data_IF_631534400312
#
_entry.id   IF_631534400312
#
_cell.length_a   1.000
_cell.length_b   1.000
_cell.length_c   1.000
_cell.angle_alpha   90.00
_cell.angle_beta   90.00
_cell.angle_gamma   90.00
#
_symmetry.space_group_name_H-M   'P 1'
#
loop_
_entity.id
_entity.type
_entity.pdbx_description
1 polymer ?
#
# COMPACT_ATOMS: atom_id res chain seq x y z
N UNK A 1 40.77 -41.38 -35.91
CA UNK A 1 40.68 -40.30 -34.78
C UNK A 1 40.14 -39.70 -33.60
N UNK A 2 39.21 -40.61 -32.67
CA UNK A 2 38.26 -39.76 -32.10
C UNK A 2 38.88 -38.48 -31.13
N UNK A 3 37.65 -37.40 -31.42
CA UNK A 3 38.60 -36.28 -30.65
C UNK A 3 37.75 -36.11 -29.36
N UNK A 4 38.54 -36.36 -28.57
CA UNK A 4 37.98 -36.13 -27.22
C UNK A 4 37.55 -35.30 -26.77
N UNK A 5 36.57 -34.32 -26.59
CA UNK A 5 36.15 -33.15 -25.86
C UNK A 5 36.57 -33.67 -24.39
N UNK A 6 37.40 -32.57 -24.27
CA UNK A 6 37.28 -32.63 -22.75
C UNK A 6 36.24 -31.73 -22.78
N UNK A 7 35.47 -32.07 -21.71
CA UNK A 7 34.04 -31.29 -21.02
C UNK A 7 34.70 -30.66 -19.59
N UNK A 8 35.41 -29.65 -20.06
CA UNK A 8 35.95 -28.67 -18.66
C UNK A 8 34.70 -28.61 -17.79
N UNK A 9 34.78 -28.75 -16.41
CA UNK A 9 33.71 -28.40 -15.73
C UNK A 9 34.24 -27.52 -14.52
N UNK A 10 33.02 -26.74 -14.13
CA UNK A 10 33.42 -25.69 -13.91
C UNK A 10 34.66 -25.92 -12.22
N UNK A 11 35.26 -25.26 -12.41
CA UNK A 11 35.91 -24.94 -10.90
C UNK A 11 35.47 -24.66 -9.79
N UNK A 12 35.75 -24.99 -8.73
CA UNK A 12 34.94 -24.71 -7.48
C UNK A 12 35.35 -23.31 -7.11
N UNK A 13 36.60 -22.79 -7.14
CA UNK A 13 36.74 -21.15 -7.16
C UNK A 13 36.09 -20.37 -7.67
N UNK A 14 35.43 -20.75 -8.70
CA UNK A 14 34.69 -20.27 -10.27
C UNK A 14 33.21 -20.51 -9.38
N UNK A 15 32.64 -21.49 -9.10
CA UNK A 15 31.07 -21.10 -8.27
C UNK A 15 31.48 -20.49 -6.81
N UNK A 16 32.50 -20.17 -6.20
CA UNK A 16 31.98 -19.36 -5.29
C UNK A 16 32.51 -17.94 -5.50
N UNK A 17 33.17 -17.47 -6.62
CA UNK A 17 33.06 -16.31 -7.05
C UNK A 17 31.74 -15.47 -7.38
N UNK A 18 31.06 -16.55 -8.01
CA UNK A 18 30.25 -16.47 -8.75
C UNK A 18 28.80 -16.27 -7.98
N UNK A 19 29.01 -17.16 -6.63
CA UNK A 19 28.26 -16.47 -5.67
C UNK A 19 28.39 -15.24 -5.03
N UNK A 20 29.57 -15.45 -4.75
CA UNK A 20 30.07 -13.86 -4.22
C UNK A 20 29.27 -12.23 -4.89
N UNK A 21 29.36 -12.39 -6.47
CA UNK A 21 29.32 -11.67 -6.65
C UNK A 21 27.38 -11.23 -6.91
N UNK A 22 26.74 -12.60 -7.16
CA UNK A 22 24.99 -12.94 -6.59
C UNK A 22 25.06 -12.34 -4.96
N UNK A 23 25.55 -12.36 -4.35
CA UNK A 23 25.68 -11.87 -3.26
C UNK A 23 25.19 -10.43 -2.73
N UNK A 24 26.53 -9.55 -3.58
CA UNK A 24 26.81 -8.54 -3.50
C UNK A 24 24.98 -7.73 -4.00
N UNK A 25 24.81 -8.29 -5.30
CA UNK A 25 24.22 -7.91 -6.40
C UNK A 25 22.51 -7.92 -5.35
N UNK A 26 22.40 -9.17 -4.63
CA UNK A 26 21.21 -9.36 -4.20
C UNK A 26 21.14 -8.07 -2.62
N UNK A 27 22.46 -7.40 -1.78
CA UNK A 27 22.30 -6.70 -0.73
C UNK A 27 22.26 -5.40 -1.37
N UNK A 28 22.07 -4.99 -2.39
CA UNK A 28 21.62 -4.03 -2.85
C UNK A 28 20.07 -3.72 -3.65
N UNK A 29 19.89 -5.08 -4.40
CA UNK A 29 18.52 -4.56 -4.62
C UNK A 29 17.21 -5.27 -3.71
N UNK A 30 17.76 -5.34 -2.75
CA UNK A 30 16.88 -6.18 -1.29
C UNK A 30 15.94 -5.02 -0.69
N UNK A 31 16.70 -3.83 -0.40
CA UNK A 31 16.09 -2.42 0.03
C UNK A 31 15.23 -1.52 -1.12
N UNK A 32 15.99 -1.87 -2.64
CA UNK A 32 14.87 -0.78 -3.33
C UNK A 32 13.37 -1.91 -3.36
N UNK A 33 13.72 -3.24 -3.42
CA UNK A 33 12.72 -4.03 -3.79
C UNK A 33 11.35 -4.01 -2.62
N UNK A 34 12.00 -3.83 -1.46
CA UNK A 34 11.02 -3.12 0.16
C UNK A 34 10.49 -2.11 -0.19
N UNK A 35 10.84 -1.03 -0.67
CA UNK A 35 10.70 0.45 -0.75
C UNK A 35 9.31 0.61 -1.99
N UNK A 36 9.57 -0.12 -3.02
CA UNK A 36 8.61 -0.91 -3.84
C UNK A 36 7.38 -1.44 -3.54
N UNK A 37 7.09 -2.52 -3.05
CA UNK A 37 5.89 -2.93 -1.97
C UNK A 37 5.56 -2.14 -1.19
N UNK A 38 5.80 -1.53 -0.36
CA UNK A 38 5.46 -0.40 0.58
C UNK A 38 4.59 0.76 -0.32
N UNK A 39 5.16 1.38 -1.59
CA UNK A 39 4.45 2.01 -2.52
C UNK A 39 3.67 1.25 -2.90
N UNK A 40 3.43 0.43 -3.09
CA UNK A 40 2.23 -0.63 -4.56
C UNK A 40 0.61 -0.06 -3.30
N UNK A 41 1.21 -1.28 -1.62
CA UNK A 41 0.36 -1.05 -1.27
C UNK A 41 -0.53 0.48 -0.34
N UNK A 42 0.33 1.43 -0.55
CA UNK A 42 0.06 2.92 0.08
C UNK A 42 -0.91 3.42 -1.14
N UNK A 43 -0.42 3.12 -2.36
CA UNK A 43 -1.21 3.25 -3.28
C UNK A 43 -2.52 2.37 -3.73
N UNK A 44 -2.40 1.31 -3.32
CA UNK A 44 -4.15 0.89 -2.86
C UNK A 44 -4.99 0.97 -2.04
N UNK A 45 -4.21 1.54 -0.89
CA UNK A 45 -4.97 2.48 -0.01
C UNK A 45 -5.73 3.67 -0.07
N UNK A 46 -4.78 4.30 -0.61
CA UNK A 46 -5.24 5.31 -1.48
C UNK A 46 -6.75 5.54 -2.40
N UNK A 47 -6.20 4.77 -3.05
CA UNK A 47 -7.48 4.31 -4.24
C UNK A 47 -8.92 3.87 -3.20
N UNK A 48 -8.20 2.62 -2.18
CA UNK A 48 -9.44 2.53 -1.36
C UNK A 48 -10.66 3.70 -0.78
N UNK A 49 -9.49 4.42 -0.63
CA UNK A 49 -9.84 5.53 0.44
C UNK A 49 -10.51 6.60 -0.68
N UNK A 50 -10.29 7.01 -2.05
CA UNK A 50 -11.05 7.51 -3.13
C UNK A 50 -12.39 7.02 -3.47
N UNK A 51 -12.56 5.54 -2.87
CA UNK A 51 -13.56 4.76 -3.28
C UNK A 51 -14.64 4.83 -1.92
N UNK A 52 -14.13 5.05 -1.15
CA UNK A 52 -14.76 5.22 0.10
C UNK A 52 -15.57 6.97 0.31
N UNK A 53 -14.87 7.73 -0.33
CA UNK A 53 -15.27 9.11 -0.57
C UNK A 53 -16.54 9.54 -1.14
N UNK A 54 -16.09 8.30 -2.22
CA UNK A 54 -17.70 8.57 -3.48
C UNK A 54 -18.71 7.80 -3.03
N UNK A 55 -18.74 6.80 -1.86
CA UNK A 55 -19.37 5.71 -1.03
C UNK A 55 -20.21 6.66 -0.23
N UNK A 56 -19.03 7.64 0.34
CA UNK A 56 -19.89 8.46 1.02
C UNK A 56 -20.51 9.67 0.64
N UNK A 57 -20.33 9.99 -0.35
CA UNK A 57 -20.90 11.30 -1.38
C UNK A 57 -22.20 10.50 -1.63
N UNK A 58 -22.28 9.23 -2.08
CA UNK A 58 -23.65 8.49 -2.29
C UNK A 58 -24.44 8.27 -0.91
N UNK A 59 -23.75 8.05 -0.37
CA UNK A 59 -24.27 7.49 1.25
C UNK A 59 -25.15 8.79 1.78
N UNK A 60 -24.79 10.14 1.92
CA UNK A 60 -25.23 11.37 2.38
C UNK A 60 -26.34 11.74 1.31
N UNK A 61 -26.28 11.51 -0.10
CA UNK A 61 -27.70 12.10 -0.60
C UNK A 61 -28.40 11.25 -0.36
N UNK A 62 -28.46 9.45 -0.10
CA UNK A 62 -29.90 9.09 0.33
C UNK A 62 -30.22 9.14 1.84
N UNK A 63 -29.75 9.40 2.51
CA UNK A 63 -29.83 9.25 3.58
C UNK A 63 -29.37 10.45 4.44
N UNK A 64 -29.02 11.71 4.33
CA UNK A 64 -29.02 13.01 4.84
C UNK A 64 -27.93 13.02 5.46
N UNK A 65 -27.04 11.98 5.52
CA UNK A 65 -25.74 11.81 6.72
C UNK A 65 -24.39 10.75 6.02
N UNK A 66 -23.33 10.97 6.85
CA UNK A 66 -22.43 10.09 6.22
C UNK A 66 -22.27 9.02 7.24
N UNK A 67 -21.65 8.35 6.35
CA UNK A 67 -22.15 6.55 7.34
C UNK A 67 -20.87 6.72 8.66
N UNK A 68 -21.10 5.78 9.26
CA UNK A 68 -20.46 5.86 10.49
C UNK A 68 -19.29 4.69 10.39
N UNK A 69 -19.25 3.85 9.66
CA UNK A 69 -18.93 2.34 9.99
C UNK A 69 -18.45 1.87 8.03
N UNK A 70 -17.53 1.70 7.98
CA UNK A 70 -17.56 0.72 6.37
C UNK A 70 -18.90 -0.17 6.01
N UNK A 71 -19.38 -1.31 7.12
CA UNK A 71 -20.45 -2.11 6.75
C UNK A 71 -21.71 -0.94 6.45
N UNK A 72 -21.99 0.17 6.65
CA UNK A 72 -22.96 0.82 6.07
C UNK A 72 -23.00 1.44 4.58
N UNK A 73 -21.30 1.84 4.21
CA UNK A 73 -20.84 1.63 3.28
C UNK A 73 -21.15 0.32 2.12
N UNK A 74 -21.69 -0.74 2.81
CA UNK A 74 -21.30 -1.66 2.26
C UNK A 74 -19.94 -2.55 1.58
N UNK A 75 -18.75 -1.95 1.91
CA UNK A 75 -17.44 -2.38 1.56
C UNK A 75 -16.43 -2.49 3.06
N UNK A 76 -15.48 -3.09 2.17
CA UNK A 76 -14.65 -4.18 3.50
C UNK A 76 -13.13 -3.73 2.03
N UNK A 77 -12.42 -3.56 2.93
CA UNK A 77 -10.74 -3.30 2.42
C UNK A 77 -10.51 -4.98 1.91
N UNK A 78 -10.20 -4.96 0.95
CA UNK A 78 -9.73 -6.18 -0.07
C UNK A 78 -7.95 -6.57 0.63
N UNK A 79 -7.65 -7.69 0.76
CA UNK A 79 -6.25 -8.31 1.49
C UNK A 79 -5.32 -7.18 1.45
N UNK A 80 -4.69 -6.80 -0.10
CA UNK A 80 -3.86 -5.62 -0.59
C UNK A 80 -4.01 -3.88 0.31
N UNK A 81 -5.04 -4.10 1.24
CA UNK A 81 -4.90 -2.95 1.93
C UNK A 81 -5.23 -3.42 3.62
N UNK A 82 -6.54 -4.55 3.72
CA UNK A 82 -6.59 -4.65 4.97
C UNK A 82 -5.55 -5.38 5.87
N UNK A 83 -3.82 -6.26 4.87
CA UNK A 83 -2.81 -7.11 5.66
C UNK A 83 -1.80 -5.59 6.16
N UNK A 84 -2.04 -4.52 5.49
CA UNK A 84 -1.04 -3.20 5.66
C UNK A 84 -1.54 -2.37 6.25
N UNK A 85 -2.76 -2.26 6.15
CA UNK A 85 -3.42 -1.02 6.34
C UNK A 85 -5.17 -1.22 7.40
N UNK A 86 -4.79 -0.25 8.43
CA UNK A 86 -6.21 -0.20 9.17
C UNK A 86 -6.97 1.15 8.70
N UNK A 87 -8.33 0.78 8.30
CA UNK A 87 -8.89 1.94 7.58
C UNK A 87 -10.18 2.32 8.51
N UNK A 88 -10.57 2.83 8.81
CA UNK A 88 -11.78 4.05 9.81
C UNK A 88 -11.84 5.27 9.42
N UNK A 89 -13.08 5.37 9.63
CA UNK A 89 -14.04 6.72 9.31
C UNK A 89 -13.76 7.59 10.70
N UNK A 90 -13.27 8.42 11.05
CA UNK A 90 -12.39 9.56 12.06
C UNK A 90 -13.17 11.07 11.94
N UNK A 91 -13.03 11.67 13.03
CA UNK A 91 -13.80 13.43 12.97
C UNK A 91 -15.60 13.21 12.27
N UNK A 92 -15.99 12.40 12.41
CA UNK A 92 -17.51 12.20 12.20
C UNK A 92 -18.09 13.13 12.78
N UNK A 93 -18.72 14.07 12.18
CA UNK A 93 -20.18 15.56 13.04
C UNK A 93 -21.21 15.52 11.91
N UNK A 94 -22.50 14.55 11.96
CA UNK A 94 -23.52 14.94 11.14
C UNK A 94 -24.06 16.31 11.83
N UNK A 95 -23.68 16.51 12.91
CA UNK A 95 -24.27 17.58 13.65
C UNK A 95 -23.97 19.08 13.18
N UNK A 96 -22.78 19.16 12.47
CA UNK A 96 -22.05 19.91 11.73
C UNK A 96 -23.08 20.69 10.33
N UNK A 97 -22.94 21.60 10.08
CA UNK A 97 -23.29 22.68 8.36
C UNK A 97 -21.82 22.86 8.08
N UNK A 98 -21.71 22.13 7.00
CA UNK A 98 -21.93 21.01 6.13
C UNK A 98 -21.64 20.07 7.64
N UNK A 99 -22.54 19.06 7.24
CA UNK A 99 -21.38 17.58 7.96
C UNK A 99 -19.85 17.17 7.12
N UNK A 100 -19.51 16.77 8.27
CA UNK A 100 -17.90 16.04 8.00
C UNK A 100 -17.31 14.96 8.08
N UNK A 101 -16.60 14.56 8.33
CA UNK A 101 -15.99 13.19 7.87
C UNK A 101 -14.60 13.57 7.42
N UNK A 102 -13.67 12.28 8.05
CA UNK A 102 -12.52 12.48 7.49
C UNK A 102 -12.14 10.59 7.64
N UNK A 103 -11.54 9.88 6.42
CA UNK A 103 -11.28 8.63 5.88
C UNK A 103 -9.43 8.79 6.35
N UNK A 104 -9.48 7.64 7.20
CA UNK A 104 -7.46 6.94 7.99
C UNK A 104 -7.52 5.89 7.07
N UNK A 105 -6.32 5.80 6.68
CA UNK A 105 -5.70 4.40 6.15
C UNK A 105 -4.20 4.27 7.28
N UNK A 106 -4.60 3.74 8.19
CA UNK A 106 -3.10 3.89 9.49
C UNK A 106 -2.30 2.81 9.14
N UNK A 107 -1.26 3.08 8.57
CA UNK A 107 0.20 1.48 8.70
C UNK A 107 0.23 0.70 10.07
N UNK A 108 -0.32 -0.70 9.62
CA UNK A 108 0.14 -1.88 10.84
C UNK A 108 1.24 -1.42 11.13
N UNK A 109 2.03 -1.57 10.20
CA UNK A 109 3.75 -1.82 11.04
C UNK A 109 4.35 -1.02 10.08
N UNK A 110 5.65 -0.60 9.97
CA UNK A 110 6.59 -0.36 9.30
C UNK A 110 6.69 1.47 9.77
N UNK A 111 7.20 2.22 8.88
CA UNK A 111 7.34 3.68 9.15
C UNK A 111 6.51 4.67 8.01
N UNK A 112 5.91 3.87 7.53
CA UNK A 112 4.72 5.08 6.61
C UNK A 112 4.11 5.32 6.70
N UNK A 113 3.80 6.83 6.29
CA UNK A 113 3.11 7.63 6.76
C UNK A 113 1.49 7.25 6.65
N UNK A 114 0.90 8.22 7.56
CA UNK A 114 -0.74 7.85 7.82
C UNK A 114 -1.57 8.76 6.41
N UNK A 115 -2.29 8.38 6.07
CA UNK A 115 -2.85 8.46 4.42
C UNK A 115 -4.47 8.86 5.53
N UNK A 116 -4.83 9.87 5.07
CA UNK A 116 -6.13 10.48 5.26
C UNK A 116 -6.73 11.30 4.30
N UNK A 117 -8.00 11.35 3.98
CA UNK A 117 -8.96 12.04 3.44
C UNK A 117 -10.29 13.36 3.86
N UNK A 118 -10.62 13.69 3.53
CA UNK A 118 -11.39 14.30 4.09
C UNK A 118 -12.53 14.80 3.30
N UNK A 119 -13.79 15.24 4.10
CA UNK A 119 -14.81 15.56 3.19
C UNK A 119 -14.81 16.23 2.07
N UNK A 120 -13.87 17.15 2.26
CA UNK A 120 -13.53 17.93 0.98
C UNK A 120 -12.51 17.57 0.06
N UNK A 121 -11.92 16.71 0.19
CA UNK A 121 -11.20 15.93 -0.97
C UNK A 121 -9.66 16.04 -0.63
N UNK A 122 -9.49 16.76 0.71
CA UNK A 122 -8.04 17.01 1.17
C UNK A 122 -7.50 15.92 1.62
N UNK A 123 -6.46 15.58 1.10
CA UNK A 123 -5.47 14.33 1.75
C UNK A 123 -4.12 15.03 2.26
N UNK A 124 -3.64 14.06 3.14
CA UNK A 124 -2.39 14.18 3.94
C UNK A 124 -1.28 14.15 3.28
N UNK A 125 -0.12 15.04 3.79
CA UNK A 125 0.85 15.69 2.97
C UNK A 125 1.53 13.92 3.00
N UNK A 126 1.61 12.53 3.72
CA UNK A 126 2.13 11.55 2.97
C UNK A 126 0.83 10.79 1.77
N UNK A 127 -0.02 11.77 1.71
CA UNK A 127 -0.54 11.64 0.22
C UNK A 127 0.48 11.77 -0.88
N UNK A 128 1.27 12.95 -0.94
CA UNK A 128 2.06 13.42 -2.14
C UNK A 128 3.81 12.44 -1.81
N UNK A 129 3.64 11.68 -0.88
CA UNK A 129 5.09 11.45 -0.56
C UNK A 129 5.79 10.35 -2.09
N UNK A 130 6.26 10.57 -2.34
CA UNK A 130 6.86 9.89 -4.23
C UNK A 130 7.69 8.48 -3.77
#
# INVERSE_FOLDING_TARGET
MLNKHRNRGFSLLEMLVVVAILSVLAALAYPSYQHKIQRTHAAAAKQYLLELSSLQTEFIFQRQRYASTLDQLGTQPGPQVSDYYAVAIIDLDNTARPPIYTLQAKPKSGSTAVLTLNHLGQSSEGWHEK
#
